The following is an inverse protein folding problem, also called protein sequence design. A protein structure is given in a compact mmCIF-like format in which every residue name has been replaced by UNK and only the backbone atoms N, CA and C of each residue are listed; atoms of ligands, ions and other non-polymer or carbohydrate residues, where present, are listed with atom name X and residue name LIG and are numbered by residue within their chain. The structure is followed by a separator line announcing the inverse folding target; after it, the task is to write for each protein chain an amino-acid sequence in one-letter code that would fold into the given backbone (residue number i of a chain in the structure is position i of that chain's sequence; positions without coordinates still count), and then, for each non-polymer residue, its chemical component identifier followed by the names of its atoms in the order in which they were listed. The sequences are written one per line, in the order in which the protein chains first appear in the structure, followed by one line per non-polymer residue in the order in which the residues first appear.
data_IF_911097265011
#
_entry.id   IF_911097265011
#
_cell.length_a   1.000
_cell.length_b   1.000
_cell.length_c   1.000
_cell.angle_alpha   90.00
_cell.angle_beta   90.00
_cell.angle_gamma   90.00
#
_symmetry.space_group_name_H-M   'P 1'
#
loop_
_entity.id
_entity.type
_entity.pdbx_description
1 polymer ?
#
# COMPACT_ATOMS: atom_id res chain seq x y z
N UNK A 1 7.63 3.25 -13.22
CA UNK A 1 7.65 1.68 -13.76
C UNK A 1 6.45 1.89 -15.15
N UNK A 2 5.21 2.26 -14.33
CA UNK A 2 4.12 2.22 -15.46
C UNK A 2 4.35 3.03 -16.56
N UNK A 3 4.89 3.74 -16.42
CA UNK A 3 5.11 4.96 -17.72
C UNK A 3 6.15 3.70 -18.75
N UNK A 4 7.29 2.99 -18.53
CA UNK A 4 8.00 1.75 -19.18
C UNK A 4 6.98 0.62 -19.63
N UNK A 5 5.98 0.25 -19.31
CA UNK A 5 5.20 -1.20 -19.33
C UNK A 5 4.01 -1.13 -19.97
N UNK A 6 3.24 0.26 -19.46
CA UNK A 6 1.89 0.87 -20.10
C UNK A 6 1.94 0.82 -21.52
N UNK A 7 3.01 1.57 -22.33
CA UNK A 7 2.99 1.59 -23.93
C UNK A 7 2.49 -0.52 -24.60
N UNK A 8 3.70 -1.44 -23.94
CA UNK A 8 3.47 -2.66 -24.43
C UNK A 8 2.22 -3.36 -24.12
N UNK A 9 1.80 -2.87 -22.97
CA UNK A 9 0.25 -3.12 -22.35
C UNK A 9 -0.87 -2.74 -23.28
N UNK A 10 -0.58 -1.54 -23.65
CA UNK A 10 -1.81 -0.57 -24.42
C UNK A 10 -1.90 -1.01 -25.98
N UNK A 11 -0.93 -1.64 -26.23
CA UNK A 11 -0.42 -1.92 -28.13
C UNK A 11 -1.11 -3.35 -27.99
N UNK A 12 -1.03 -4.23 -26.99
CA UNK A 12 -1.98 -5.68 -26.85
C UNK A 12 -2.88 -5.68 -26.09
N UNK A 13 -4.03 -4.54 -25.97
CA UNK A 13 -4.91 -4.46 -25.19
C UNK A 13 -5.34 -4.98 -23.91
N UNK A 14 -4.09 -5.25 -23.14
CA UNK A 14 -4.11 -6.42 -21.82
C UNK A 14 -2.94 -5.84 -20.79
N UNK A 15 -3.37 -5.99 -19.92
CA UNK A 15 -2.40 -5.94 -19.14
C UNK A 15 -2.90 -5.75 -17.81
N UNK A 16 -1.92 -5.78 -16.35
CA UNK A 16 -2.74 -5.87 -15.01
C UNK A 16 -0.91 -5.13 -14.70
N UNK A 17 -1.31 -4.06 -14.32
CA UNK A 17 -0.46 -3.52 -13.52
C UNK A 17 -0.65 -3.24 -11.77
N UNK A 18 0.00 -3.72 -11.04
CA UNK A 18 0.08 -4.04 -9.65
C UNK A 18 0.70 -3.17 -8.60
N UNK A 19 0.22 -1.97 -8.01
CA UNK A 19 0.76 -1.58 -7.31
C UNK A 19 1.08 -1.40 -5.59
N UNK A 20 1.72 -1.89 -5.03
CA UNK A 20 1.68 -1.48 -3.76
C UNK A 20 1.46 -0.60 -2.40
N UNK A 21 0.27 -0.10 -1.92
CA UNK A 21 -0.03 0.43 -1.34
C UNK A 21 0.72 0.26 0.05
N UNK A 22 -0.18 0.95 0.89
CA UNK A 22 -0.37 0.70 2.09
C UNK A 22 -1.80 1.11 3.18
N UNK A 23 -2.44 0.63 4.17
CA UNK A 23 -3.39 0.95 4.96
C UNK A 23 -3.21 2.35 5.81
N UNK A 24 -1.57 2.67 5.73
CA UNK A 24 -1.28 3.85 6.23
C UNK A 24 -1.29 5.01 5.19
N UNK A 25 -1.57 4.96 3.99
CA UNK A 25 -2.24 5.62 2.59
C UNK A 25 -3.43 5.94 3.02
N UNK A 26 -4.46 5.10 3.96
CA UNK A 26 -6.01 5.40 3.66
C UNK A 26 -5.80 6.53 5.09
N UNK A 27 -5.18 5.99 6.66
CA UNK A 27 -5.10 6.62 7.60
C UNK A 27 -3.77 7.14 7.89
N UNK A 28 -3.56 8.01 8.30
CA UNK A 28 -1.73 8.59 8.28
C UNK A 28 -2.33 8.22 10.28
N UNK A 29 -0.71 7.72 10.50
CA UNK A 29 -0.75 7.57 11.96
C UNK A 29 0.23 8.68 12.47
N UNK A 30 0.59 9.14 13.73
CA UNK A 30 1.71 9.46 14.14
C UNK A 30 2.55 8.76 14.20
N UNK A 31 4.09 9.98 13.82
CA UNK A 31 5.35 9.79 13.70
C UNK A 31 5.62 8.85 12.49
N UNK A 32 4.68 8.88 11.83
CA UNK A 32 4.77 7.89 10.43
C UNK A 32 4.35 9.15 8.92
N UNK A 33 3.93 9.94 9.14
CA UNK A 33 4.04 11.47 8.38
C UNK A 33 4.22 10.73 6.89
N UNK A 34 5.67 10.94 6.77
CA UNK A 34 6.38 11.04 5.40
C UNK A 34 6.37 9.95 4.21
N UNK A 35 6.34 8.66 5.25
CA UNK A 35 5.39 7.06 4.70
C UNK A 35 4.21 7.18 4.25
N UNK A 36 3.25 7.62 5.38
CA UNK A 36 1.93 7.84 5.42
C UNK A 36 1.33 9.09 3.98
N UNK A 37 2.02 10.20 3.95
CA UNK A 37 1.67 10.66 2.27
C UNK A 37 2.40 10.17 1.45
N UNK A 38 3.73 9.52 1.10
CA UNK A 38 3.88 8.51 0.18
C UNK A 38 3.15 7.64 -0.25
N UNK A 39 2.86 6.52 0.55
CA UNK A 39 1.42 5.97 0.28
C UNK A 39 0.26 6.71 0.01
N UNK A 40 -0.21 7.34 0.06
CA UNK A 40 -1.25 8.52 -0.19
C UNK A 40 -1.16 8.56 -1.85
N UNK A 41 -0.15 9.23 -2.06
CA UNK A 41 0.61 9.72 -3.52
C UNK A 41 0.28 8.44 -4.30
N UNK A 42 0.63 7.24 -3.85
CA UNK A 42 0.76 5.67 -4.81
C UNK A 42 -0.74 5.57 -4.84
N UNK A 43 -1.61 6.04 -3.96
CA UNK A 43 -2.66 5.23 -3.96
C UNK A 43 -3.71 6.44 -4.70
N UNK A 44 -3.72 7.40 -4.99
CA UNK A 44 -4.52 8.70 -5.83
C UNK A 44 -3.34 8.30 -7.50
N UNK A 45 -2.28 7.97 -7.87
CA UNK A 45 -1.52 7.57 -8.81
C UNK A 45 -2.25 6.35 -9.23
N UNK A 46 -2.64 4.92 -8.45
CA UNK A 46 -3.66 4.04 -8.98
C UNK A 46 -4.53 4.60 -9.54
N UNK A 47 -5.75 5.02 -8.68
CA UNK A 47 -6.61 5.61 -9.01
C UNK A 47 -6.62 6.20 -10.41
N UNK A 48 -5.59 7.43 -10.47
CA UNK A 48 -5.87 7.78 -11.93
C UNK A 48 -5.20 7.26 -13.12
N UNK A 49 -4.16 6.26 -12.51
CA UNK A 49 -3.73 5.23 -13.75
C UNK A 49 -4.70 4.17 -14.02
N UNK A 50 -5.54 3.67 -13.15
CA UNK A 50 -6.41 3.19 -13.56
C UNK A 50 -7.96 3.81 -14.53
N UNK A 51 -8.00 4.70 -14.63
CA UNK A 51 -8.88 5.35 -15.17
C UNK A 51 -8.51 5.84 -16.72
N UNK A 52 -6.94 6.43 -17.01
CA UNK A 52 -6.39 6.54 -18.12
C UNK A 52 -6.39 5.10 -19.08
N UNK A 53 -6.06 3.91 -18.23
CA UNK A 53 -5.61 2.79 -18.75
C UNK A 53 -6.77 2.13 -19.22
N UNK A 54 -7.89 2.11 -18.09
CA UNK A 54 -9.16 1.84 -18.68
C UNK A 54 -9.72 1.09 -19.99
N UNK A 55 -9.21 2.52 -21.41
CA UNK A 55 -9.87 2.55 -22.41
C UNK A 55 -9.02 1.78 -23.28
N UNK A 56 -7.96 1.10 -22.63
CA UNK A 56 -7.03 1.09 -23.84
C UNK A 56 -6.78 -0.53 -23.11
N UNK A 57 -7.36 -1.61 -22.17
CA UNK A 57 -7.61 -2.43 -22.29
C UNK A 57 -6.49 -2.77 -20.83
N UNK A 58 -6.23 -2.12 -20.43
CA UNK A 58 -5.30 -2.32 -18.96
C UNK A 58 -5.80 -1.81 -17.95
N UNK A 59 -6.00 -2.79 -17.12
CA UNK A 59 -6.49 -3.17 -15.09
C UNK A 59 -4.70 -2.20 -14.66
N UNK A 60 -5.39 -1.85 -13.68
CA UNK A 60 -4.63 -1.46 -12.58
C UNK A 60 -5.37 -1.57 -11.12
N UNK A 61 -4.54 -2.56 -10.42
CA UNK A 61 -4.87 -2.94 -8.95
C UNK A 61 -4.06 -2.41 -7.94
N UNK A 62 -4.36 -1.80 -7.02
CA UNK A 62 -4.06 -1.30 -5.74
C UNK A 62 -3.99 -2.68 -4.53
N UNK A 63 -2.91 -2.78 -4.52
CA UNK A 63 -2.79 -3.92 -3.32
C UNK A 63 -2.60 -3.27 -1.96
N UNK A 64 -3.53 -3.30 -0.80
CA UNK A 64 -3.05 -2.07 0.09
C UNK A 64 -3.08 -3.40 1.48
N UNK A 65 -1.56 -3.37 1.53
CA UNK A 65 -1.25 -4.15 3.12
C UNK A 65 -1.92 -3.44 4.04
N UNK A 66 -1.98 -4.29 5.25
CA UNK A 66 -2.44 -4.27 6.34
C UNK A 66 -0.77 -4.20 7.29
N UNK A 67 -0.98 -4.73 8.72
CA UNK A 67 0.38 -4.97 9.52
C UNK A 67 0.84 -6.28 9.03
N UNK A 68 2.07 -6.09 8.30
CA UNK A 68 2.46 -7.59 7.74
C UNK A 68 3.68 -7.70 8.32
N UNK A 69 4.00 -8.70 8.82
CA UNK A 69 5.51 -9.14 9.51
C UNK A 69 6.45 -9.21 8.57
N UNK A 70 6.90 -8.02 8.30
CA UNK A 70 8.37 -7.43 7.29
C UNK A 70 9.29 -6.87 8.40
N UNK A 71 10.42 -6.36 7.73
CA UNK A 71 11.32 -5.77 8.16
C UNK A 71 11.00 -4.19 8.32
N UNK A 72 9.72 -3.75 7.48
CA UNK A 72 9.58 -2.31 7.60
C UNK A 72 9.88 -1.61 9.08
N UNK A 73 9.24 -2.33 10.12
CA UNK A 73 8.92 -1.36 11.02
C UNK A 73 10.22 -1.28 12.00
N UNK A 74 10.90 -2.13 11.78
CA UNK A 74 12.77 -2.28 11.90
C UNK A 74 13.63 -1.16 11.36
N UNK A 75 13.19 -1.27 10.29
CA UNK A 75 14.15 -0.18 9.15
C UNK A 75 13.51 0.84 9.55
N UNK A 76 12.35 1.61 9.64
CA UNK A 76 11.64 2.81 10.07
C UNK A 76 12.47 3.13 11.42
N UNK A 77 12.39 2.16 12.52
CA UNK A 77 12.38 2.59 14.01
C UNK A 77 14.46 2.85 13.85
N UNK A 78 15.49 1.86 13.10
CA UNK A 78 16.66 2.28 12.83
C UNK A 78 17.23 3.66 12.17
N UNK A 79 16.48 4.49 11.54
CA UNK A 79 16.45 5.49 11.00
C UNK A 79 16.08 6.73 11.82
N UNK A 80 15.53 6.44 13.13
CA UNK A 80 15.00 7.53 13.68
C UNK A 80 16.01 8.26 14.55
N UNK A 81 15.95 9.71 13.88
CA UNK A 81 17.04 10.66 14.41
C UNK A 81 16.30 11.66 14.78
N UNK A 82 15.84 12.28 15.82
CA UNK A 82 15.57 13.29 16.26
C UNK A 82 16.17 14.78 16.23
N UNK A 83 16.10 15.83 15.85
CA UNK A 83 16.83 16.98 15.96
C UNK A 83 17.08 17.23 17.21
N UNK A 84 18.16 17.90 17.95
CA UNK A 84 18.67 18.22 18.96
C UNK A 84 17.38 19.14 20.18
N UNK A 85 17.09 19.96 18.84
CA UNK A 85 15.44 20.96 19.38
C UNK A 85 14.11 20.58 19.26
N UNK A 86 13.92 19.17 18.64
CA UNK A 86 12.99 18.42 18.39
C UNK A 86 12.02 18.49 20.38
N UNK A 87 10.81 19.15 20.11
CA UNK A 87 10.08 19.02 21.01
C UNK A 87 9.49 17.23 21.61
N UNK A 88 10.18 16.58 21.04
CA UNK A 88 9.22 14.88 20.88
C UNK A 88 10.59 14.34 21.56
N UNK A 89 11.47 14.62 21.60
CA UNK A 89 12.93 14.65 22.50
C UNK A 89 12.56 13.81 23.94
N UNK A 90 11.76 14.22 24.80
CA UNK A 90 11.26 13.95 26.15
C UNK A 90 10.42 11.94 25.81
N UNK A 91 10.07 12.27 24.54
CA UNK A 91 8.75 11.33 24.52
C UNK A 91 9.95 9.83 23.39
N UNK A 92 11.12 9.96 23.45
CA UNK A 92 11.58 9.42 22.09
C UNK A 92 11.54 7.66 22.27
N UNK A 93 11.60 7.38 23.50
CA UNK A 93 11.75 5.77 23.65
C UNK A 93 10.05 5.64 23.16
N UNK A 94 8.85 6.18 23.14
CA UNK A 94 7.63 6.05 22.83
C UNK A 94 7.10 6.22 21.07
N UNK A 95 8.35 7.48 20.75
CA UNK A 95 8.46 7.29 19.34
C UNK A 95 8.81 6.06 19.17
N UNK A 96 9.80 5.37 19.27
CA UNK A 96 10.57 4.02 19.22
C UNK A 96 9.96 3.11 19.13
N UNK A 97 8.98 2.78 20.14
CA UNK A 97 8.31 1.64 20.27
C UNK A 97 7.29 2.19 19.65
N UNK A 98 6.75 2.95 19.08
CA UNK A 98 5.70 2.54 18.42
C UNK A 98 5.67 2.57 16.35
N UNK A 99 6.75 2.99 16.50
CA UNK A 99 7.70 2.84 15.10
C UNK A 99 8.22 1.10 14.96
N UNK A 100 9.06 0.54 15.79
CA UNK A 100 9.45 -0.64 15.88
C UNK A 100 8.06 -1.89 16.42
N UNK A 101 7.29 -1.63 16.56
CA UNK A 101 6.21 -1.92 16.51
C UNK A 101 5.90 -3.45 15.88
N UNK A 102 6.14 -4.73 17.17
CA UNK A 102 6.24 -5.69 16.17
C UNK A 102 4.66 -6.07 15.09
N UNK A 103 5.04 -6.07 13.74
CA UNK A 103 3.95 -6.25 12.50
C UNK A 103 3.40 -8.00 13.22
N UNK A 104 2.23 -7.82 13.01
CA UNK A 104 1.75 -8.87 13.50
C UNK A 104 1.43 -10.40 12.56
N UNK A 105 0.62 -9.77 11.51
CA UNK A 105 0.46 -10.58 9.90
C UNK A 105 1.32 -11.29 9.46
N UNK A 106 0.51 -12.43 9.14
CA UNK A 106 1.51 -13.38 8.39
C UNK A 106 1.93 -13.56 7.05
N UNK A 107 3.04 -13.03 6.81
CA UNK A 107 3.42 -12.35 5.48
C UNK A 107 3.47 -13.73 4.18
N UNK A 108 3.06 -14.80 4.88
CA UNK A 108 3.41 -15.94 4.06
C UNK A 108 1.72 -16.26 3.11
N UNK A 109 0.95 -15.50 4.03
CA UNK A 109 -0.41 -15.68 4.12
C UNK A 109 -1.47 -14.51 3.17
N UNK A 110 -0.67 -13.39 3.44
CA UNK A 110 -0.42 -12.11 2.65
C UNK A 110 -0.28 -12.19 0.93
N UNK A 111 0.92 -13.20 1.14
CA UNK A 111 1.73 -13.62 -0.44
C UNK A 111 0.71 -14.22 -0.99
N UNK A 112 0.16 -15.38 -0.39
CA UNK A 112 -0.75 -16.75 -1.42
C UNK A 112 -1.75 -16.03 -1.50
N UNK A 113 -2.64 -14.83 -0.85
CA UNK A 113 -3.75 -14.34 -0.85
C UNK A 113 -3.23 -13.21 -2.15
N UNK A 114 -2.35 -12.39 -1.73
CA UNK A 114 -2.42 -11.02 -2.95
C UNK A 114 -2.31 -11.86 -3.95
N UNK A 115 -1.19 -12.87 -4.52
CA UNK A 115 -1.08 -13.70 -5.28
C UNK A 115 -1.98 -14.34 -6.14
N UNK A 116 -3.54 -14.95 -5.54
CA UNK A 116 -4.36 -15.65 -5.82
C UNK A 116 -5.56 -14.38 -6.38
N UNK A 117 -5.60 -13.32 -6.04
CA UNK A 117 -6.36 -12.62 -6.49
C UNK A 117 -5.71 -11.21 -7.99
N UNK A 118 -4.32 -11.32 -7.98
CA UNK A 118 -3.69 -10.94 -8.97
C UNK A 118 -4.10 -11.91 -10.25
N UNK A 119 -4.31 -12.95 -10.00
CA UNK A 119 -4.13 -14.48 -10.91
C UNK A 119 -5.85 -14.36 -11.35
N UNK A 120 -6.44 -13.60 -10.84
CA UNK A 120 -8.23 -13.90 -10.82
C UNK A 120 -8.19 -13.53 -12.22
N UNK A 121 -9.28 -14.18 -13.24
CA UNK A 121 -9.61 -13.69 -14.39
C UNK A 121 -10.49 -12.44 -14.53
N UNK A 122 -10.54 -12.16 -13.09
CA UNK A 122 -11.70 -10.72 -12.92
C UNK A 122 -11.01 -10.26 -11.53
N UNK A 123 -9.67 -9.74 -12.05
CA UNK A 123 -8.90 -9.26 -10.76
C UNK A 123 -9.85 -7.75 -9.89
N UNK A 124 -9.54 -8.02 -8.57
CA UNK A 124 -10.28 -6.60 -8.01
C UNK A 124 -9.48 -5.29 -8.67
N UNK A 125 -10.06 -4.11 -8.58
CA UNK A 125 -9.22 -3.01 -8.66
C UNK A 125 -8.21 -2.85 -7.48
N UNK A 126 -8.99 -2.90 -6.55
CA UNK A 126 -8.26 -2.71 -4.83
C UNK A 126 -8.43 -3.49 -4.02
N UNK A 127 -7.01 -4.38 -3.21
CA UNK A 127 -7.34 -5.38 -2.29
C UNK A 127 -6.75 -5.03 -1.01
N UNK A 128 -7.63 -5.06 -0.10
CA UNK A 128 -7.35 -4.56 1.59
C UNK A 128 -6.88 -5.52 2.58
N UNK A 129 -5.88 -5.66 2.90
CA UNK A 129 -5.92 -6.87 4.07
C UNK A 129 -4.97 -6.88 5.39
N UNK A 130 -6.02 -6.68 5.83
CA UNK A 130 -5.70 -6.29 7.48
C UNK A 130 -6.63 -6.49 8.37
N UNK A 131 -6.36 -6.76 10.14
CA UNK A 131 -7.57 -7.52 10.57
C UNK A 131 -8.73 -6.96 10.54
N UNK A 132 -9.71 -7.65 10.27
CA UNK A 132 -11.25 -7.10 9.93
C UNK A 132 -11.82 -5.64 9.10
N UNK A 133 -11.73 -6.12 7.57
CA UNK A 133 -11.71 -5.24 6.67
C UNK A 133 -13.42 -5.50 5.75
N UNK A 134 -14.10 -6.16 6.26
CA UNK A 134 -15.03 -6.67 5.59
C UNK A 134 -15.77 -5.67 4.67
N UNK A 135 -16.27 -4.50 5.49
CA UNK A 135 -16.84 -3.16 4.73
C UNK A 135 -15.99 -2.49 3.55
N UNK A 136 -14.79 -2.38 3.71
CA UNK A 136 -13.57 -1.69 3.11
C UNK A 136 -13.11 -2.50 1.17
N UNK A 137 -13.33 -3.80 1.76
CA UNK A 137 -13.22 -4.71 0.89
C UNK A 137 -15.02 -4.84 -0.26
N UNK A 138 -15.48 -4.36 0.36
CA UNK A 138 -16.85 -4.11 -0.71
C UNK A 138 -16.72 -2.88 -1.24
N UNK A 139 -16.26 -1.98 -0.58
CA UNK A 139 -16.11 -0.80 -1.35
C UNK A 139 -14.96 -1.12 -2.29
N UNK A 140 -13.91 -1.15 -2.44
CA UNK A 140 -12.92 -1.71 -3.53
C UNK A 140 -13.71 -2.20 -4.67
N UNK A 141 -15.02 -3.03 -4.53
CA UNK A 141 -15.89 -3.33 -5.59
C UNK A 141 -16.51 -2.53 -6.75
N UNK A 142 -16.94 -1.13 -6.12
CA UNK A 142 -17.56 -0.05 -6.80
C UNK A 142 -16.12 0.78 -7.41
N UNK A 143 -16.11 1.63 -8.57
CA UNK A 143 -16.06 2.27 -9.58
C UNK A 143 -15.92 3.32 -8.45
N UNK A 144 -14.77 3.87 -8.14
CA UNK A 144 -14.45 5.05 -7.73
C UNK A 144 -14.75 6.58 -8.56
#
# INVERSE_FOLDING_TARGET
FAQAVAPSMVDRRQGLIVNIGSLAGNIATPWNGLYSAAKAAVHALSDVLAMECKPFGVKVMLVTPGQVRTNISANQAATLELFPTSIYKPYFDRVYERLDGTSQGEHEFFAHYAVAEVLNPDPPSCILLGVKSDLFEFLCWFPR
#
